data_IF_183878096235
#
_entry.id   IF_183878096235
#
_cell.length_a   1.000
_cell.length_b   1.000
_cell.length_c   1.000
_cell.angle_alpha   90.00
_cell.angle_beta   90.00
_cell.angle_gamma   90.00
#
_symmetry.space_group_name_H-M   'P 1'
#
loop_
_entity.id
_entity.type
_entity.pdbx_description
1 polymer ?
#
# COMPACT_ATOMS: atom_id res chain seq x y z
N UNK A 1 40.84 1.98 -5.26
CA UNK A 1 39.34 3.00 -5.01
C UNK A 1 38.54 2.07 -4.97
N UNK A 2 37.58 2.75 -3.75
CA UNK A 2 36.65 1.46 -2.83
C UNK A 2 35.55 1.60 -3.46
N UNK A 3 35.50 0.25 -3.68
CA UNK A 3 33.99 -0.36 -4.16
C UNK A 3 33.26 -0.21 -2.71
N UNK A 4 32.43 1.20 -1.88
CA UNK A 4 31.43 0.96 -0.93
C UNK A 4 30.74 -0.11 -1.16
N UNK A 5 30.89 -0.72 -0.77
CA UNK A 5 29.79 -2.36 -0.38
C UNK A 5 27.97 -1.79 0.02
N UNK A 6 27.40 -1.24 -1.17
CA UNK A 6 25.84 -1.36 -1.01
C UNK A 6 25.94 -2.99 -0.68
N UNK A 7 25.12 -3.13 0.46
CA UNK A 7 25.09 -4.89 0.79
C UNK A 7 24.19 -4.94 -0.34
N UNK A 8 24.21 -5.92 -0.81
CA UNK A 8 23.05 -6.02 -2.06
C UNK A 8 22.11 -7.09 -1.09
N UNK A 9 20.96 -6.23 -1.46
CA UNK A 9 19.71 -7.00 -0.32
C UNK A 9 19.78 -8.54 -0.39
N UNK A 10 19.76 -9.38 0.48
CA UNK A 10 19.68 -10.63 0.89
C UNK A 10 18.41 -11.54 0.39
N UNK A 11 18.60 -12.36 -0.56
CA UNK A 11 16.93 -12.83 -1.44
C UNK A 11 15.88 -13.08 -0.72
N UNK A 12 14.73 -12.62 -0.69
CA UNK A 12 13.80 -12.23 -0.06
C UNK A 12 13.88 -11.12 1.22
N UNK A 13 14.52 -10.73 0.96
CA UNK A 13 14.77 -9.42 2.00
C UNK A 13 13.92 -7.94 1.74
N UNK A 14 12.74 -8.31 1.21
CA UNK A 14 11.79 -7.13 1.19
C UNK A 14 11.20 -6.73 2.48
N UNK A 15 10.71 -5.29 2.39
CA UNK A 15 10.05 -4.76 4.16
C UNK A 15 8.77 -6.04 4.71
N UNK A 16 8.95 -6.66 5.69
CA UNK A 16 7.39 -7.31 5.97
C UNK A 16 6.66 -6.57 6.93
N UNK A 17 5.42 -6.30 6.77
CA UNK A 17 4.82 -5.73 7.53
C UNK A 17 5.25 -5.62 9.05
N UNK A 18 4.95 -4.40 9.57
CA UNK A 18 3.94 -3.56 9.16
C UNK A 18 5.07 -2.06 8.35
N UNK A 19 6.32 -2.50 7.87
CA UNK A 19 6.60 -1.72 7.49
C UNK A 19 6.49 -1.96 5.86
N UNK A 20 6.25 -0.58 5.15
CA UNK A 20 5.94 -0.52 3.52
C UNK A 20 6.85 -1.41 2.63
N UNK A 21 6.57 -1.62 1.71
CA UNK A 21 7.12 -1.67 0.50
C UNK A 21 6.71 -1.03 -0.04
N UNK A 22 7.92 -0.52 -0.83
CA UNK A 22 7.69 0.40 -1.91
C UNK A 22 6.76 -0.19 -3.21
N UNK A 23 6.13 0.76 -3.77
CA UNK A 23 5.19 0.12 -5.61
C UNK A 23 6.00 -0.80 -6.32
N UNK A 24 7.23 0.63 -6.45
CA UNK A 24 7.91 -0.23 -7.61
C UNK A 24 8.57 -1.69 -7.13
N UNK A 25 8.88 -2.20 -5.96
CA UNK A 25 9.25 -3.18 -5.63
C UNK A 25 8.27 -4.40 -5.28
N UNK A 26 7.09 -4.10 -5.80
CA UNK A 26 5.86 -5.22 -5.47
C UNK A 26 5.60 -6.23 -6.26
N UNK A 27 7.03 -6.52 -7.36
CA UNK A 27 7.68 -7.43 -8.23
C UNK A 27 8.34 -8.73 -7.36
N UNK A 28 9.34 -8.28 -6.56
CA UNK A 28 10.50 -8.93 -6.13
C UNK A 28 9.69 -10.27 -4.50
N UNK A 29 8.51 -9.85 -4.03
CA UNK A 29 7.84 -10.74 -3.44
C UNK A 29 7.04 -11.94 -4.14
N UNK A 30 7.55 -13.06 -3.29
CA UNK A 30 6.95 -14.47 -4.07
C UNK A 30 5.28 -13.75 -4.31
N UNK A 31 4.66 -15.39 -4.95
CA UNK A 31 3.38 -14.72 -4.77
C UNK A 31 2.71 -15.36 -3.47
N UNK A 32 1.27 -14.61 -3.03
CA UNK A 32 1.14 -14.57 -1.53
C UNK A 32 1.81 -14.53 -0.33
N UNK A 33 2.61 -13.75 -0.59
CA UNK A 33 3.98 -13.26 0.38
C UNK A 33 2.78 -11.74 1.16
N UNK A 34 2.83 -12.46 2.43
CA UNK A 34 1.71 -10.86 2.93
C UNK A 34 2.90 -9.76 3.11
N UNK A 35 2.59 -8.94 2.49
CA UNK A 35 3.11 -7.36 2.68
C UNK A 35 2.45 -6.16 2.58
N UNK A 36 3.27 -5.17 3.76
CA UNK A 36 2.68 -4.08 3.14
C UNK A 36 2.83 -2.88 2.70
N UNK A 37 2.00 -2.38 2.59
CA UNK A 37 1.96 -0.97 1.39
C UNK A 37 1.61 0.39 1.91
N UNK A 38 2.39 1.58 1.98
CA UNK A 38 1.57 2.64 2.03
C UNK A 38 1.18 3.84 0.88
N UNK A 39 0.38 4.53 0.60
CA UNK A 39 0.07 5.53 -0.03
C UNK A 39 -1.04 6.41 -0.38
N UNK A 40 -0.55 7.39 -0.83
CA UNK A 40 -1.93 8.21 -1.18
C UNK A 40 -3.41 7.87 -2.11
N UNK A 41 -4.47 7.86 -2.04
CA UNK A 41 -5.30 7.30 -2.68
C UNK A 41 -5.73 8.02 -3.97
N UNK A 42 -5.52 7.30 -5.22
CA UNK A 42 -5.80 8.43 -6.37
C UNK A 42 -7.12 7.74 -6.71
N UNK A 43 -7.35 6.83 -6.59
CA UNK A 43 -9.08 6.07 -7.38
C UNK A 43 -9.70 5.04 -6.40
N UNK A 44 -10.87 5.49 -6.29
CA UNK A 44 -11.39 3.88 -5.89
C UNK A 44 -12.85 3.82 -6.97
N UNK A 45 -13.01 2.47 -6.82
CA UNK A 45 -13.88 1.63 -8.36
C UNK A 45 -14.64 0.40 -7.22
N UNK A 46 -15.54 0.74 -7.64
CA UNK A 46 -16.96 -0.45 -6.83
C UNK A 46 -17.03 -1.05 -8.17
N UNK A 47 -16.92 -1.51 -8.98
CA UNK A 47 -18.09 -2.32 -10.27
C UNK A 47 -19.15 -2.58 -9.92
N UNK A 48 -20.69 -2.60 -10.50
CA UNK A 48 -21.48 -2.96 -10.25
C UNK A 48 -21.79 -4.85 -10.21
N UNK A 49 -20.97 -5.00 -11.00
CA UNK A 49 -20.90 -6.97 -11.41
C UNK A 49 -19.95 -7.63 -10.77
N UNK A 50 -18.72 -6.79 -10.12
CA UNK A 50 -18.25 -7.67 -9.05
C UNK A 50 -18.52 -7.56 -7.94
N UNK A 51 -19.36 -8.15 -7.82
CA UNK A 51 -19.68 -9.10 -6.14
C UNK A 51 -19.18 -8.07 -4.90
N UNK A 52 -19.30 -7.10 -4.89
CA UNK A 52 -18.86 -5.65 -3.55
C UNK A 52 -17.57 -5.90 -3.61
N UNK A 53 -16.70 -6.37 -4.38
CA UNK A 53 -15.73 -5.73 -4.74
C UNK A 53 -14.74 -4.42 -4.72
N UNK A 54 -14.49 -3.60 -4.44
CA UNK A 54 -13.78 -2.21 -4.16
C UNK A 54 -12.08 -2.19 -5.05
N UNK A 55 -12.26 -1.44 -5.84
CA UNK A 55 -10.22 -1.58 -6.11
C UNK A 55 -10.08 -0.33 -5.78
N UNK A 56 -8.79 -0.25 -4.68
CA UNK A 56 -8.28 1.37 -4.58
C UNK A 56 -6.64 1.30 -5.21
N UNK A 57 -6.82 2.22 -5.52
CA UNK A 57 -5.22 2.80 -6.66
C UNK A 57 -4.64 3.67 -5.61
N UNK A 58 -3.49 3.26 -4.52
CA UNK A 58 -2.24 3.78 -3.92
C UNK A 58 -1.25 4.40 -4.51
N UNK A 59 -0.78 5.34 -4.15
CA UNK A 59 0.68 5.92 -5.18
C UNK A 59 1.59 6.09 -3.84
N UNK A 60 2.83 5.69 -4.12
CA UNK A 60 3.68 6.18 -3.54
C UNK A 60 4.68 7.06 -4.19
N UNK A 61 5.71 7.57 -3.87
CA UNK A 61 6.92 8.08 -4.85
C UNK A 61 7.76 7.03 -5.83
N UNK A 62 7.49 6.18 -5.81
CA UNK A 62 8.50 4.91 -6.99
C UNK A 62 6.66 4.44 -7.69
N UNK A 63 6.00 4.73 -7.34
CA UNK A 63 5.09 4.19 -8.35
C UNK A 63 3.31 3.84 -7.66
N UNK A 64 2.58 2.79 -8.37
CA UNK A 64 1.14 2.73 -8.11
C UNK A 64 1.15 1.28 -7.58
N UNK A 65 0.29 1.04 -6.39
CA UNK A 65 -0.15 -0.15 -5.98
C UNK A 65 -1.95 -0.40 -6.38
N UNK A 66 -1.65 -1.60 -6.82
CA UNK A 66 -3.44 -1.80 -7.43
C UNK A 66 -4.12 -2.41 -5.66
N UNK A 67 -4.64 -2.06 -4.98
CA UNK A 67 -5.31 -2.63 -3.85
C UNK A 67 -6.86 -3.20 -4.37
N UNK A 68 -7.09 -4.50 -3.88
CA UNK A 68 -8.52 -5.55 -4.09
C UNK A 68 -8.99 -5.68 -2.71
N UNK A 69 -10.07 -4.98 -2.34
CA UNK A 69 -10.87 -4.96 -1.02
C UNK A 69 -12.01 -5.43 -0.87
N UNK A 70 -12.10 -6.81 -0.48
CA UNK A 70 -13.34 -7.91 -0.68
C UNK A 70 -14.42 -7.60 0.31
N UNK A 71 -15.37 -7.54 0.21
CA UNK A 71 -16.66 -7.25 0.82
C UNK A 71 -16.60 -7.49 2.73
N UNK A 72 -15.91 -8.66 3.07
CA UNK A 72 -15.76 -8.76 4.34
C UNK A 72 -14.84 -8.11 4.90
N UNK A 73 -14.04 -7.11 3.95
CA UNK A 73 -12.88 -6.74 4.46
C UNK A 73 -13.24 -5.21 4.75
N UNK A 74 -14.08 -4.21 3.40
CA UNK A 74 -14.67 -3.49 3.48
C UNK A 74 -15.45 -3.15 5.10
N UNK A 75 -16.41 -4.24 4.65
CA UNK A 75 -17.50 -3.88 6.08
C UNK A 75 -16.66 -3.99 7.43
N UNK A 76 -15.92 -4.51 7.66
CA UNK A 76 -14.61 -4.26 8.88
C UNK A 76 -13.59 -2.64 8.70
N UNK A 77 -13.63 -2.68 7.54
CA UNK A 77 -12.71 -1.32 7.68
C UNK A 77 -13.11 0.13 6.64
N UNK A 78 -15.03 0.36 6.46
CA UNK A 78 -15.83 0.79 6.02
C UNK A 78 -14.95 2.16 5.60
N UNK A 79 -14.62 2.61 6.96
CA UNK A 79 -14.46 4.51 7.17
C UNK A 79 -12.87 4.43 6.38
N UNK A 80 -12.24 3.77 6.91
CA UNK A 80 -10.93 4.16 6.15
C UNK A 80 -10.84 3.63 4.41
N UNK A 81 -11.22 2.72 4.02
CA UNK A 81 -11.77 2.94 2.79
C UNK A 81 -13.00 3.74 2.20
N UNK A 82 -13.70 4.14 2.50
CA UNK A 82 -14.72 5.26 1.96
C UNK A 82 -13.76 6.62 1.96
N UNK A 83 -12.98 6.78 3.51
CA UNK A 83 -12.92 8.44 3.43
C UNK A 83 -10.98 8.86 3.61
N UNK A 84 -10.51 7.82 3.59
CA UNK A 84 -9.07 7.56 4.05
C UNK A 84 -8.35 8.10 2.81
N UNK A 85 -7.41 9.33 2.59
CA UNK A 85 -6.84 9.93 1.95
C UNK A 85 -5.25 9.38 1.46
N UNK A 86 -5.06 9.23 2.81
CA UNK A 86 -3.85 8.45 3.10
C UNK A 86 -3.93 6.72 3.49
N UNK A 87 -3.64 5.67 2.89
CA UNK A 87 -3.70 4.36 3.56
C UNK A 87 -2.43 3.55 3.86
N UNK A 88 -2.35 3.17 4.46
CA UNK A 88 -1.78 2.13 4.85
C UNK A 88 -2.43 0.26 5.08
N UNK A 89 -1.84 -0.55 4.25
CA UNK A 89 -2.74 -1.45 3.66
C UNK A 89 -1.45 -3.02 3.95
N UNK A 90 -2.27 -3.38 5.00
CA UNK A 90 -1.44 -4.86 4.55
C UNK A 90 -1.89 -5.83 4.48
N UNK A 91 -1.94 -7.05 3.05
CA UNK A 91 -2.61 -7.80 2.46
C UNK A 91 -1.52 -9.15 1.73
N UNK A 92 -1.57 -9.61 0.77
CA UNK A 92 -1.22 -10.68 -0.03
C UNK A 92 -1.04 -9.85 -1.34
N UNK A 93 0.06 -11.01 -2.04
CA UNK A 93 0.03 -10.43 -3.47
C UNK A 93 -0.58 -11.33 -3.85
N UNK A 94 -1.43 -10.93 -5.38
CA UNK A 94 -2.00 -11.63 -6.63
C UNK A 94 -1.09 -11.43 -7.57
N UNK A 95 -1.13 -11.92 -8.50
CA UNK A 95 -0.94 -11.81 -9.69
C UNK A 95 -1.61 -12.08 -10.92
N UNK A 96 -1.70 -11.72 -12.00
CA UNK A 96 -2.84 -12.00 -12.58
C UNK A 96 -2.71 -11.22 -13.86
N UNK A 97 -2.51 -11.65 -15.22
CA UNK A 97 -2.15 -10.98 -16.27
C UNK A 97 -1.45 -9.90 -16.82
N UNK A 98 -0.34 -10.39 -16.27
CA UNK A 98 0.96 -9.28 -15.31
C UNK A 98 1.03 -8.03 -14.60
N UNK A 99 -0.23 -8.21 -13.95
CA UNK A 99 -0.53 -7.36 -13.20
C UNK A 99 -0.17 -7.51 -11.75
N UNK A 100 0.24 -7.34 -10.64
CA UNK A 100 0.54 -6.96 -9.07
C UNK A 100 -0.91 -6.62 -8.39
N UNK A 101 -1.55 -7.28 -7.88
CA UNK A 101 -2.92 -6.58 -7.21
C UNK A 101 -2.24 -6.85 -5.53
N UNK A 102 -2.71 -6.51 -4.37
CA UNK A 102 -2.34 -6.49 -3.05
C UNK A 102 -3.98 -6.71 -2.55
N UNK A 103 -4.43 -8.08 -2.15
CA UNK A 103 -5.30 -8.70 -0.99
C UNK A 103 -5.49 -8.22 -0.14
N UNK A 104 -5.90 -6.95 0.19
CA UNK A 104 -6.20 -6.04 1.88
C UNK A 104 -6.94 -7.75 2.75
N UNK A 105 -6.01 -7.30 3.90
CA UNK A 105 -5.90 -8.11 5.36
C UNK A 105 -6.50 -7.26 6.10
N UNK A 106 -6.01 -6.07 6.51
CA UNK A 106 -6.12 -5.23 6.99
C UNK A 106 -5.61 -3.80 6.38
N UNK A 107 -6.72 -2.63 6.83
CA UNK A 107 -6.66 -1.55 6.24
C UNK A 107 -6.36 0.00 7.31
N UNK A 108 -5.20 0.80 7.50
CA UNK A 108 -5.26 1.49 8.13
C UNK A 108 -5.35 2.98 7.76
N UNK A 109 -6.12 3.97 8.54
CA UNK A 109 -6.35 5.48 7.75
C UNK A 109 -5.37 5.76 8.34
N UNK A 110 -4.50 6.74 7.61
CA UNK A 110 -3.04 7.49 7.90
C UNK A 110 -3.27 8.90 7.75
N UNK A 111 -4.55 9.57 7.13
CA UNK A 111 -4.99 11.01 6.90
C UNK A 111 -4.64 11.76 7.61
N UNK A 112 -4.74 11.40 8.87
CA UNK A 112 -3.82 12.48 10.28
C UNK A 112 -2.82 12.90 9.73
N UNK A 113 -1.89 12.14 9.18
CA UNK A 113 -0.38 12.13 8.88
C UNK A 113 -0.05 13.63 7.49
N UNK A 114 -1.40 13.71 7.05
CA UNK A 114 -1.28 14.78 5.65
C UNK A 114 -1.47 16.08 6.49
N UNK A 115 -2.53 16.42 7.87
CA UNK A 115 -2.64 17.07 8.24
C UNK A 115 -1.06 18.00 9.03
N UNK A 116 -0.46 17.16 9.44
CA UNK A 116 0.84 17.88 9.87
C UNK A 116 1.91 18.38 8.77
N UNK A 117 1.74 18.42 7.42
CA UNK A 117 2.34 18.72 6.55
C UNK A 117 1.33 20.33 6.17
N UNK A 118 0.42 20.75 7.34
CA UNK A 118 0.00 21.77 6.53
C UNK A 118 0.25 22.77 8.41
N UNK A 119 1.05 22.10 9.13
CA UNK A 119 1.27 22.23 10.54
C UNK A 119 2.29 23.56 9.82
N UNK A 120 2.81 24.78 10.45
CA UNK A 120 3.93 25.50 10.12
C UNK A 120 5.01 25.00 10.85
N UNK A 121 6.36 24.74 9.95
CA UNK A 121 7.19 23.81 10.78
C UNK A 121 7.72 25.23 11.67
N UNK A 122 7.89 24.82 13.24
CA UNK A 122 8.21 25.81 14.05
C UNK A 122 9.62 26.08 14.26
N UNK A 123 10.11 27.26 13.38
CA UNK A 123 11.46 26.94 13.09
C UNK A 123 12.26 26.95 14.42
N UNK A 124 13.07 26.01 14.30
CA UNK A 124 13.73 25.64 15.00
C UNK A 124 14.88 26.93 15.71
N UNK A 125 14.93 27.42 17.17
CA UNK A 125 15.98 28.49 17.54
C UNK A 125 17.25 28.05 17.10
#
# INVERSE_FOLDING_TARGET
MSDWLIPTPPPNSWPKPPHALPAARLNEPSVGARVCVAGLVLVRQRPGTAKGVIFVTLEDETGTCNVVVWAKVFEKFRRAVIAGRLLRVTGRLQREAGVVHLLADQIEDLSSLLDLLIKPHAASP
#
